data_IF_465307901204
#
_entry.id   IF_465307901204
#
_cell.length_a   1.000
_cell.length_b   1.000
_cell.length_c   1.000
_cell.angle_alpha   90.00
_cell.angle_beta   90.00
_cell.angle_gamma   90.00
#
_symmetry.space_group_name_H-M   'P 1'
#
loop_
_entity.id
_entity.type
_entity.pdbx_description
1 polymer ?
#
# COMPACT_ATOMS: atom_id res chain seq x y z
N UNK A 1 -3.79 12.16 -66.07
CA UNK A 1 -2.85 11.90 -65.41
C UNK A 1 -3.05 11.06 -64.36
N UNK A 2 -2.96 9.70 -64.78
CA UNK A 2 -3.29 8.70 -63.80
C UNK A 2 -1.94 8.46 -62.55
N UNK A 3 -2.76 8.64 -61.20
CA UNK A 3 -1.85 8.80 -60.01
C UNK A 3 -1.43 6.71 -59.64
N UNK A 4 -0.61 6.34 -59.86
CA UNK A 4 -0.01 4.65 -59.31
C UNK A 4 -0.07 4.79 -58.19
N UNK A 5 -1.27 3.72 -57.22
CA UNK A 5 -0.94 3.41 -55.82
C UNK A 5 -0.09 2.37 -55.89
N UNK A 6 1.08 2.74 -54.73
CA UNK A 6 2.11 1.96 -54.61
C UNK A 6 1.57 1.01 -53.39
N UNK A 7 1.52 -0.62 -53.43
CA UNK A 7 1.20 -1.41 -52.45
C UNK A 7 2.03 -2.05 -52.10
N UNK A 8 2.42 -1.91 -50.63
CA UNK A 8 3.58 -2.54 -49.78
C UNK A 8 3.29 -3.45 -49.10
N UNK A 9 3.56 -4.74 -49.37
CA UNK A 9 3.16 -6.34 -49.10
C UNK A 9 4.53 -6.05 -47.99
N UNK A 10 3.56 -6.36 -46.58
CA UNK A 10 4.40 -6.73 -45.62
C UNK A 10 4.34 -8.30 -45.78
N UNK A 11 5.47 -8.69 -46.13
CA UNK A 11 6.03 -10.09 -45.54
C UNK A 11 6.20 -10.58 -43.87
N UNK A 12 5.40 -11.25 -43.31
CA UNK A 12 5.60 -12.32 -42.10
C UNK A 12 6.58 -13.58 -42.51
N UNK A 13 7.59 -13.45 -41.86
CA UNK A 13 8.27 -14.70 -41.35
C UNK A 13 8.29 -15.30 -40.31
N UNK A 14 7.63 -16.41 -40.36
CA UNK A 14 7.04 -17.15 -39.49
C UNK A 14 8.23 -18.27 -38.96
N UNK A 15 9.65 -18.10 -38.33
CA UNK A 15 10.08 -18.99 -37.94
C UNK A 15 9.56 -20.08 -36.59
N UNK A 16 9.31 -21.21 -37.47
CA UNK A 16 8.65 -22.80 -36.50
C UNK A 16 10.41 -22.94 -36.19
N UNK A 17 10.85 -23.16 -35.01
CA UNK A 17 12.18 -24.30 -34.37
C UNK A 17 11.25 -25.16 -33.39
N UNK A 18 10.72 -25.93 -33.74
CA UNK A 18 10.43 -27.50 -33.07
C UNK A 18 12.24 -27.96 -33.09
N UNK A 19 12.38 -27.92 -31.36
CA UNK A 19 13.12 -28.99 -30.43
C UNK A 19 12.09 -29.58 -30.03
N UNK A 20 12.20 -31.15 -30.26
CA UNK A 20 11.64 -32.28 -29.44
C UNK A 20 12.95 -33.07 -29.30
N UNK A 21 13.14 -32.89 -27.43
CA UNK A 21 14.01 -34.23 -27.13
C UNK A 21 13.59 -34.70 -25.67
N UNK A 22 13.18 -36.09 -26.57
CA UNK A 22 12.63 -37.09 -25.26
C UNK A 22 13.97 -37.53 -24.25
N UNK A 23 13.64 -37.07 -23.02
CA UNK A 23 14.12 -38.01 -21.86
C UNK A 23 13.52 -38.61 -20.89
N UNK A 24 13.21 -40.05 -21.13
CA UNK A 24 12.36 -40.59 -20.10
C UNK A 24 13.62 -40.99 -18.87
N UNK A 25 13.40 -40.28 -17.66
CA UNK A 25 13.22 -41.03 -16.85
C UNK A 25 12.19 -41.30 -15.69
N UNK A 26 12.16 -42.83 -15.30
CA UNK A 26 10.93 -42.61 -14.15
C UNK A 26 11.89 -42.38 -13.03
N UNK A 27 10.91 -41.56 -12.47
CA UNK A 27 10.80 -41.18 -10.94
C UNK A 27 9.54 -41.24 -10.63
N UNK A 28 9.54 -41.80 -8.96
CA UNK A 28 8.27 -41.96 -8.37
C UNK A 28 8.09 -41.05 -7.75
N UNK A 29 6.36 -40.57 -7.85
CA UNK A 29 5.78 -39.95 -7.35
C UNK A 29 5.17 -39.88 -6.12
N UNK A 30 5.93 -39.57 -4.80
CA UNK A 30 5.17 -39.62 -3.54
C UNK A 30 4.92 -38.81 -3.42
N UNK A 31 3.23 -38.78 -3.41
CA UNK A 31 2.20 -37.97 -2.99
C UNK A 31 1.97 -38.22 -1.34
N UNK A 32 2.44 -36.84 -1.08
CA UNK A 32 2.16 -36.94 0.36
C UNK A 32 0.42 -36.17 0.61
N UNK A 33 -0.47 -37.61 0.93
CA UNK A 33 -1.89 -36.66 0.59
C UNK A 33 -1.83 -36.34 2.64
N UNK A 34 -2.07 -34.91 2.61
CA UNK A 34 -2.41 -34.85 4.08
C UNK A 34 -3.55 -34.61 4.43
N UNK A 35 -3.57 -35.77 5.21
CA UNK A 35 -5.51 -35.75 5.63
C UNK A 35 -5.45 -34.75 6.93
N UNK A 36 -6.52 -33.87 7.33
CA UNK A 36 -6.61 -32.79 7.70
C UNK A 36 -7.52 -33.63 8.40
N UNK A 37 -7.37 -34.32 9.73
CA UNK A 37 -8.71 -34.45 10.78
C UNK A 37 -8.86 -33.57 11.62
N UNK A 38 -10.24 -33.69 11.91
CA UNK A 38 -11.33 -31.94 11.93
C UNK A 38 -11.26 -32.65 13.47
N UNK A 39 -10.38 -32.05 14.87
CA UNK A 39 -10.85 -32.07 15.53
C UNK A 39 -12.10 -31.10 16.12
N UNK A 40 -13.16 -31.59 16.51
CA UNK A 40 -14.49 -31.13 16.70
C UNK A 40 -14.27 -30.88 17.80
N UNK A 41 -14.53 -29.96 18.31
CA UNK A 41 -14.32 -29.64 19.85
C UNK A 41 -15.35 -28.66 20.11
N UNK A 42 -15.69 -29.46 20.99
CA UNK A 42 -17.66 -28.98 21.62
C UNK A 42 -17.44 -27.48 22.63
N UNK A 43 -18.80 -26.48 22.13
CA UNK A 43 -18.36 -25.35 23.23
C UNK A 43 -19.05 -25.79 24.24
N UNK A 44 -17.90 -25.48 25.07
CA UNK A 44 -18.11 -25.17 26.87
C UNK A 44 -19.10 -23.77 27.30
N UNK A 45 -19.98 -24.18 27.78
CA UNK A 45 -21.16 -23.04 28.11
C UNK A 45 -20.38 -22.71 29.27
N UNK A 46 -20.35 -21.03 29.47
CA UNK A 46 -19.90 -20.23 30.45
C UNK A 46 -21.20 -19.93 31.20
N UNK A 47 -21.03 -20.00 32.87
CA UNK A 47 -21.65 -19.63 33.77
C UNK A 47 -22.05 -18.44 33.82
N UNK A 48 -23.63 -18.30 33.80
CA UNK A 48 -24.83 -17.10 34.23
C UNK A 48 -23.89 -16.97 35.80
N UNK A 49 -23.76 -15.65 35.71
CA UNK A 49 -23.77 -14.97 37.20
C UNK A 49 -24.86 -13.87 36.72
N UNK A 50 -25.38 -14.37 37.91
CA UNK A 50 -27.23 -13.37 38.39
C UNK A 50 -26.87 -11.41 38.74
N UNK A 51 -28.15 -10.96 38.25
CA UNK A 51 -28.40 -9.67 38.53
C UNK A 51 -28.14 -9.38 40.04
N UNK A 52 -27.82 -8.25 40.08
CA UNK A 52 -28.24 -6.83 40.93
C UNK A 52 -28.34 -5.65 40.83
N UNK A 53 -29.90 -5.21 40.60
CA UNK A 53 -30.20 -4.19 40.80
C UNK A 53 -29.29 -3.27 41.69
N UNK A 54 -28.91 -2.11 41.58
CA UNK A 54 -29.42 -0.68 41.86
C UNK A 54 -29.00 0.45 41.85
N UNK A 55 -29.65 1.69 40.87
CA UNK A 55 -29.45 2.82 40.97
C UNK A 55 -29.48 3.59 42.40
N UNK A 56 -28.74 4.69 42.22
CA UNK A 56 -29.73 5.57 42.69
C UNK A 56 -29.37 7.15 42.09
N UNK A 57 -29.97 8.10 41.63
CA UNK A 57 -30.16 9.67 42.06
C UNK A 57 -29.07 10.41 41.29
N UNK A 58 -29.57 10.98 40.03
CA UNK A 58 -29.26 12.55 39.57
C UNK A 58 -29.15 13.35 40.61
N UNK A 59 -27.74 13.96 40.23
CA UNK A 59 -27.82 15.38 41.57
C UNK A 59 -26.93 16.29 40.37
N UNK A 60 -27.72 16.90 40.12
CA UNK A 60 -27.43 18.50 39.64
C UNK A 60 -26.36 19.08 40.38
N UNK A 61 -24.95 19.47 39.68
CA UNK A 61 -24.49 20.69 40.11
C UNK A 61 -23.55 21.69 38.58
N UNK A 62 -23.85 22.97 38.93
CA UNK A 62 -23.30 23.68 38.36
C UNK A 62 -22.08 23.97 37.69
N UNK A 63 -21.27 24.21 36.89
CA UNK A 63 -20.38 24.54 36.68
C UNK A 63 -20.04 25.73 37.19
N UNK A 64 -18.35 25.82 37.60
CA UNK A 64 -17.33 26.74 37.91
C UNK A 64 -17.31 27.11 36.90
N UNK A 65 -17.41 29.25 37.37
CA UNK A 65 -16.75 29.71 36.50
C UNK A 65 -15.32 30.32 36.35
N UNK A 66 -14.95 30.74 35.21
CA UNK A 66 -14.01 31.44 34.65
C UNK A 66 -12.63 31.39 36.04
N UNK A 67 -11.81 31.03 35.62
CA UNK A 67 -10.18 31.52 35.94
C UNK A 67 -9.16 31.49 34.54
N UNK A 68 -8.84 32.92 33.98
CA UNK A 68 -8.69 32.40 32.44
C UNK A 68 -6.46 32.15 33.13
N UNK A 69 -6.17 31.45 32.99
CA UNK A 69 -4.79 31.22 33.10
C UNK A 69 -4.05 30.96 31.52
N UNK A 70 -3.58 32.37 30.64
CA UNK A 70 -3.01 32.56 29.24
C UNK A 70 -1.90 31.33 29.48
N UNK A 71 -1.88 30.35 29.12
CA UNK A 71 -0.44 29.45 28.99
C UNK A 71 -0.25 29.97 27.37
N UNK A 72 0.60 30.82 26.83
CA UNK A 72 1.21 30.72 25.99
C UNK A 72 1.41 29.45 25.27
N UNK A 73 0.92 28.58 24.52
CA UNK A 73 1.44 27.08 24.26
C UNK A 73 1.31 28.28 22.57
N UNK A 74 3.22 28.51 22.37
CA UNK A 74 3.46 28.14 20.82
C UNK A 74 2.01 27.67 19.97
N UNK A 75 1.81 27.91 18.88
CA UNK A 75 0.78 27.04 17.91
C UNK A 75 2.10 25.94 17.63
N UNK A 76 1.10 24.97 17.55
CA UNK A 76 1.76 23.71 16.75
C UNK A 76 1.53 23.83 15.78
N UNK A 77 2.59 24.14 14.90
CA UNK A 77 2.91 24.82 13.08
C UNK A 77 1.73 22.88 12.88
N UNK A 78 0.65 23.43 12.63
CA UNK A 78 -0.11 22.27 11.39
C UNK A 78 1.35 21.36 10.37
N UNK A 79 1.73 20.08 10.65
CA UNK A 79 2.37 19.47 9.40
C UNK A 79 2.53 20.17 8.27
N UNK A 80 3.46 20.75 7.64
CA UNK A 80 3.16 21.93 6.33
C UNK A 80 2.72 20.76 5.47
N UNK A 81 1.55 20.96 4.55
CA UNK A 81 0.70 20.47 3.33
C UNK A 81 1.81 19.64 2.59
N UNK A 82 3.06 20.28 1.95
CA UNK A 82 4.00 19.98 1.49
C UNK A 82 4.79 18.96 2.23
N UNK A 83 4.72 18.11 3.15
CA UNK A 83 5.24 16.97 3.86
C UNK A 83 4.25 15.67 3.34
N UNK A 84 3.19 16.13 3.24
CA UNK A 84 2.35 14.84 2.31
C UNK A 84 2.78 14.31 0.87
N UNK A 85 3.57 15.02 0.46
CA UNK A 85 3.96 14.85 -0.62
C UNK A 85 5.45 14.59 -1.05
N UNK A 86 6.02 14.33 0.11
CA UNK A 86 7.28 13.92 0.09
C UNK A 86 8.07 12.58 -0.49
N UNK A 87 8.91 13.14 -1.62
CA UNK A 87 9.33 12.14 -2.15
C UNK A 87 10.20 11.07 -1.81
N UNK A 88 9.72 9.65 -1.60
CA UNK A 88 10.05 8.80 -1.22
C UNK A 88 10.58 7.91 -1.87
N UNK A 89 11.80 7.40 -2.47
CA UNK A 89 11.87 6.31 -3.56
C UNK A 89 13.20 5.70 -3.55
N UNK A 90 13.77 5.10 -5.19
CA UNK A 90 14.78 4.45 -5.06
C UNK A 90 16.20 5.57 -4.88
N UNK A 91 15.56 6.65 -4.98
CA UNK A 91 16.86 8.07 -5.48
C UNK A 91 16.69 8.60 -4.23
N UNK A 92 15.40 8.98 -3.40
CA UNK A 92 15.21 10.14 -2.58
C UNK A 92 15.33 9.13 -1.18
N UNK A 93 15.85 9.10 -0.50
CA UNK A 93 15.57 8.42 1.34
C UNK A 93 14.76 9.36 1.77
N UNK A 94 14.02 9.21 2.72
CA UNK A 94 12.97 9.46 3.83
C UNK A 94 13.92 10.34 4.37
N UNK A 95 13.86 12.13 4.48
CA UNK A 95 14.31 12.79 5.11
C UNK A 95 14.72 12.67 6.48
N UNK A 96 15.80 13.18 7.14
CA UNK A 96 15.71 12.46 9.12
C UNK A 96 15.28 13.58 9.42
N UNK A 97 14.80 14.83 9.15
CA UNK A 97 13.69 15.36 9.94
C UNK A 97 12.29 15.42 9.82
N UNK A 98 11.97 14.21 8.98
CA UNK A 98 10.54 14.06 8.60
C UNK A 98 9.63 13.64 9.93
N UNK A 99 8.52 14.49 9.71
CA UNK A 99 7.88 14.44 11.05
C UNK A 99 6.86 13.53 10.93
N UNK A 100 6.50 12.47 11.99
CA UNK A 100 5.39 11.51 11.70
C UNK A 100 5.12 11.01 13.24
N UNK A 101 3.66 11.23 13.28
CA UNK A 101 3.19 10.54 14.69
C UNK A 101 2.49 9.27 14.36
N UNK A 102 2.92 8.22 14.37
CA UNK A 102 2.73 6.90 14.59
C UNK A 102 2.02 6.17 15.76
N UNK A 103 0.32 6.09 15.04
CA UNK A 103 -0.71 5.49 15.84
C UNK A 103 -1.37 3.78 15.33
N UNK A 104 -1.97 3.47 16.42
CA UNK A 104 -2.64 2.35 15.99
C UNK A 104 -3.73 2.53 15.86
N UNK A 105 -4.42 1.82 14.35
CA UNK A 105 -5.60 2.11 13.65
C UNK A 105 -6.01 0.31 13.17
N UNK A 106 -6.85 -0.28 13.85
CA UNK A 106 -7.25 -1.41 13.32
C UNK A 106 -5.76 -2.59 13.80
N UNK A 107 -5.27 -2.09 14.50
CA UNK A 107 -4.03 -3.42 14.92
C UNK A 107 -2.97 -3.23 13.84
N UNK A 108 -3.10 -2.24 12.96
CA UNK A 108 -1.56 -1.98 12.07
C UNK A 108 -1.42 0.00 12.17
N UNK A 109 -0.13 0.51 12.64
CA UNK A 109 0.32 1.67 12.44
C UNK A 109 0.65 1.93 11.31
N UNK A 110 0.26 3.39 11.61
CA UNK A 110 0.03 4.02 10.18
C UNK A 110 0.50 5.90 11.24
N UNK A 111 0.58 6.70 10.05
CA UNK A 111 1.01 8.23 10.73
C UNK A 111 -0.55 8.83 10.82
N UNK A 112 -0.80 9.52 11.63
CA UNK A 112 -2.30 9.84 11.72
C UNK A 112 -2.94 10.89 11.40
N UNK A 113 -1.99 11.59 10.45
CA UNK A 113 -2.72 12.04 8.95
C UNK A 113 -3.72 11.21 8.27
N UNK A 114 -3.76 9.95 8.54
CA UNK A 114 -4.04 8.74 7.26
C UNK A 114 -5.95 8.57 8.12
N UNK A 115 -5.87 8.81 8.89
CA UNK A 115 -6.67 8.10 10.20
C UNK A 115 -8.01 8.29 9.60
N UNK A 116 -8.43 9.78 9.88
CA UNK A 116 -9.61 10.08 9.42
C UNK A 116 -9.71 9.49 7.85
N UNK A 117 -9.45 10.27 7.23
CA UNK A 117 -9.33 10.10 5.14
C UNK A 117 -9.39 8.27 5.17
N UNK A 118 -8.91 7.29 5.86
CA UNK A 118 -8.98 6.53 5.47
C UNK A 118 -10.52 5.34 6.50
N UNK A 119 -10.51 5.92 7.17
CA UNK A 119 -11.76 5.29 7.46
C UNK A 119 -13.23 6.24 6.89
N UNK A 120 -13.09 7.32 6.32
CA UNK A 120 -14.01 8.05 5.58
C UNK A 120 -14.12 7.32 4.39
N UNK A 121 -13.05 7.09 3.76
CA UNK A 121 -12.65 5.98 2.77
C UNK A 121 -13.43 4.71 2.72
N UNK A 122 -13.24 4.08 3.93
CA UNK A 122 -13.68 2.74 4.24
C UNK A 122 -15.21 2.57 4.20
N UNK A 123 -15.77 3.38 5.06
CA UNK A 123 -17.01 3.82 5.37
C UNK A 123 -17.81 3.88 3.99
N UNK A 124 -17.27 4.71 3.12
CA UNK A 124 -18.38 5.01 1.44
C UNK A 124 -17.70 3.83 0.79
N UNK A 125 -16.88 2.61 1.17
CA UNK A 125 -16.57 1.66 0.11
C UNK A 125 -17.24 0.83 1.23
N UNK A 126 -18.05 0.75 1.81
CA UNK A 126 -18.82 -0.23 2.80
C UNK A 126 -20.33 0.09 2.69
N UNK A 127 -20.94 1.58 2.18
CA UNK A 127 -22.15 1.42 1.73
C UNK A 127 -22.06 1.21 0.09
N UNK A 128 -21.45 0.56 -0.37
CA UNK A 128 -21.22 0.78 -2.12
C UNK A 128 -20.41 -0.82 -1.98
N UNK A 129 -21.15 -2.03 -0.99
CA UNK A 129 -21.07 -3.29 -0.38
C UNK A 129 -19.44 -3.69 -0.83
N UNK A 130 -18.31 -2.67 -0.84
CA UNK A 130 -16.55 -2.88 -0.85
C UNK A 130 -15.99 -3.09 0.35
N UNK A 131 -15.74 -4.24 0.99
CA UNK A 131 -14.86 -4.14 2.14
C UNK A 131 -13.26 -3.67 2.31
N UNK A 132 -12.64 -2.49 2.47
CA UNK A 132 -11.67 -2.70 2.43
C UNK A 132 -11.12 -2.44 4.12
N UNK A 133 -9.85 -3.22 4.19
CA UNK A 133 -8.69 -2.99 5.41
C UNK A 133 -7.29 -3.04 4.90
N UNK A 134 -6.46 -2.81 6.01
CA UNK A 134 -5.22 -2.28 6.13
C UNK A 134 -4.63 -3.58 6.55
N UNK A 135 -3.60 -4.05 5.49
CA UNK A 135 -3.07 -5.38 5.60
C UNK A 135 -1.51 -4.72 6.35
N UNK A 136 -0.86 -3.80 5.65
CA UNK A 136 0.53 -3.39 5.97
C UNK A 136 0.24 -1.34 6.27
N UNK A 137 1.06 -1.27 7.39
CA UNK A 137 1.19 0.18 7.10
C UNK A 137 2.32 0.75 7.25
N UNK A 138 3.09 1.38 8.56
CA UNK A 138 4.29 1.79 9.10
C UNK A 138 5.42 0.82 9.09
N UNK A 139 6.55 1.00 8.69
CA UNK A 139 7.85 0.05 8.99
C UNK A 139 8.55 1.01 9.75
N UNK A 140 9.38 0.42 10.42
CA UNK A 140 10.76 1.08 10.93
C UNK A 140 11.75 0.76 9.61
N UNK A 141 12.61 1.83 9.88
CA UNK A 141 14.03 1.28 8.65
C UNK A 141 14.49 0.18 9.10
N UNK A 142 14.82 -0.47 10.06
CA UNK A 142 15.05 -1.79 10.57
C UNK A 142 14.61 -2.43 10.21
N UNK A 143 12.77 -2.82 10.07
CA UNK A 143 11.90 -3.76 9.87
C UNK A 143 11.98 -3.64 8.07
N UNK A 144 12.43 -2.36 7.90
CA UNK A 144 12.56 -2.46 6.10
C UNK A 144 13.54 -3.11 5.54
N UNK A 145 14.99 -2.82 6.49
CA UNK A 145 16.22 -4.02 6.21
C UNK A 145 15.73 -5.57 6.00
N UNK A 146 15.33 -5.91 7.10
CA UNK A 146 14.94 -7.44 7.07
C UNK A 146 14.49 -8.14 5.90
N UNK A 147 13.13 -6.98 5.52
CA UNK A 147 12.70 -7.52 4.57
C UNK A 147 13.10 -7.53 3.15
N UNK A 148 14.00 -6.39 2.94
CA UNK A 148 15.33 -6.57 2.05
C UNK A 148 15.85 -7.32 1.82
N UNK A 149 16.59 -7.80 3.07
CA UNK A 149 17.38 -8.86 3.18
C UNK A 149 17.01 -10.07 2.69
N UNK A 150 15.92 -10.93 3.08
CA UNK A 150 15.34 -12.09 3.07
C UNK A 150 14.96 -11.82 1.68
N UNK A 151 14.17 -10.87 0.98
CA UNK A 151 14.68 -10.98 -0.31
C UNK A 151 15.66 -11.08 -1.50
N UNK A 152 16.39 -10.44 -1.17
CA UNK A 152 18.05 -11.22 -1.62
C UNK A 152 18.63 -12.40 -1.22
N UNK A 153 18.24 -12.40 -0.32
CA UNK A 153 18.66 -14.29 0.13
C UNK A 153 17.47 -15.06 -0.72
N UNK A 154 16.54 -14.91 -1.26
CA UNK A 154 15.85 -15.68 -1.74
C UNK A 154 15.90 -15.90 -3.26
N UNK A 155 16.63 -14.53 -3.53
CA UNK A 155 16.75 -14.22 -4.55
C UNK A 155 18.44 -15.54 -4.94
N UNK A 156 19.62 -15.12 -4.29
CA UNK A 156 20.42 -16.00 -3.95
C UNK A 156 20.38 -17.26 -3.63
N UNK A 157 19.06 -17.65 -3.43
CA UNK A 157 18.61 -19.03 -3.28
C UNK A 157 18.19 -20.07 -4.30
N UNK A 158 17.72 -18.79 -5.36
CA UNK A 158 17.59 -19.33 -6.90
C UNK A 158 18.80 -18.91 -8.23
N UNK A 159 19.54 -18.88 -7.18
CA UNK A 159 21.02 -18.98 -8.05
C UNK A 159 21.66 -17.71 -8.71
N UNK A 160 20.73 -16.80 -8.51
CA UNK A 160 21.47 -15.16 -8.85
C UNK A 160 22.62 -14.91 -8.53
N UNK A 161 23.43 -14.04 -8.60
CA UNK A 161 24.57 -13.08 -8.33
C UNK A 161 24.32 -12.15 -7.34
N UNK A 162 24.91 -11.86 -6.48
CA UNK A 162 24.58 -10.41 -5.71
C UNK A 162 23.85 -9.28 -6.11
N UNK A 163 24.99 -9.05 -6.89
CA UNK A 163 24.19 -7.61 -7.61
C UNK A 163 22.68 -7.82 -8.23
N UNK A 164 22.84 -8.75 -8.66
CA UNK A 164 21.32 -9.42 -9.55
C UNK A 164 20.38 -9.27 -8.53
N UNK A 165 20.38 -10.04 -7.38
CA UNK A 165 19.63 -10.27 -6.58
C UNK A 165 18.92 -9.30 -6.06
N UNK A 166 20.43 -8.22 -5.51
CA UNK A 166 19.74 -7.02 -5.13
C UNK A 166 19.13 -6.42 -6.30
N UNK A 167 19.47 -6.13 -7.05
CA UNK A 167 18.58 -5.73 -8.04
C UNK A 167 17.04 -5.86 -8.42
N UNK A 168 16.90 -7.56 -8.03
CA UNK A 168 15.61 -7.99 -8.76
C UNK A 168 14.37 -7.30 -7.32
N UNK A 169 15.65 -7.74 -5.96
CA UNK A 169 14.97 -8.06 -4.80
C UNK A 169 14.42 -5.88 -4.67
N UNK A 170 14.89 -5.01 -5.21
CA UNK A 170 14.81 -3.82 -5.38
C UNK A 170 13.24 -3.41 -6.25
N UNK A 171 12.75 -3.97 -7.01
CA UNK A 171 11.63 -4.37 -7.96
C UNK A 171 10.50 -4.38 -7.15
N UNK A 172 10.56 -4.40 -6.09
CA UNK A 172 9.13 -5.23 -5.25
C UNK A 172 9.60 -5.32 -3.67
N UNK A 173 10.28 -4.64 -2.99
CA UNK A 173 10.96 -4.18 -1.60
C UNK A 173 11.87 -2.96 -2.21
N UNK A 174 11.45 -2.50 -1.70
CA UNK A 174 12.25 -0.99 -1.52
C UNK A 174 13.80 -1.00 -0.29
N UNK A 175 14.78 -0.58 -0.80
CA UNK A 175 15.60 -0.47 -0.28
C UNK A 175 15.43 0.05 1.29
N UNK A 176 16.49 -0.43 2.36
CA UNK A 176 16.47 0.63 3.73
C UNK A 176 16.25 1.98 3.34
N UNK A 177 15.42 3.18 3.77
CA UNK A 177 15.40 4.35 4.03
C UNK A 177 14.57 4.77 2.69
N UNK A 178 14.11 4.32 1.86
CA UNK A 178 13.79 3.94 0.47
C UNK A 178 11.84 3.68 0.50
N UNK A 179 12.27 2.87 1.51
CA UNK A 179 10.21 2.70 1.55
C UNK A 179 9.40 4.03 2.24
N UNK A 180 8.40 4.15 1.37
CA UNK A 180 7.12 5.32 1.65
C UNK A 180 6.57 4.65 2.65
N UNK A 181 6.36 3.63 3.23
CA UNK A 181 5.88 2.72 4.73
C UNK A 181 7.04 3.29 5.98
N UNK A 182 7.93 3.83 5.66
CA UNK A 182 8.86 4.54 7.14
C UNK A 182 8.28 5.93 7.31
N UNK A 183 7.06 6.49 6.12
CA UNK A 183 6.34 7.70 5.89
C UNK A 183 5.23 7.54 7.13
N UNK A 184 4.76 6.28 7.46
CA UNK A 184 3.60 6.14 7.44
C UNK A 184 2.62 5.93 6.88
N UNK A 185 2.43 7.24 5.82
CA UNK A 185 1.73 7.61 5.12
C UNK A 185 1.12 6.59 3.50
N UNK A 186 2.26 5.50 3.86
CA UNK A 186 1.96 4.30 2.92
C UNK A 186 0.83 3.10 3.14
N UNK A 187 0.14 2.68 2.88
CA UNK A 187 -0.35 1.50 3.41
C UNK A 187 -0.80 0.28 2.15
N UNK A 188 -1.24 -0.71 2.67
CA UNK A 188 -1.26 -1.75 1.83
C UNK A 188 -2.54 -2.27 1.86
N UNK A 189 -3.80 -2.43 1.20
CA UNK A 189 -5.16 -2.90 2.03
C UNK A 189 -5.27 -4.07 0.98
N UNK A 190 -5.81 -4.92 1.74
CA UNK A 190 -6.70 -6.17 1.66
C UNK A 190 -5.55 -7.14 0.91
N UNK A 191 -4.53 -7.15 2.16
CA UNK A 191 -3.01 -7.81 1.40
C UNK A 191 -2.27 -8.14 0.22
N UNK A 192 -1.37 -8.51 0.41
CA UNK A 192 -0.61 -8.72 -0.41
C UNK A 192 -0.59 -9.42 -1.89
N UNK A 193 -1.08 -9.41 -2.67
CA UNK A 193 -1.66 -10.09 -3.99
C UNK A 193 -1.42 -9.72 -5.19
N UNK A 194 -1.06 -10.72 -6.08
CA UNK A 194 -0.92 -9.68 -7.58
C UNK A 194 -2.39 -10.22 -8.28
N UNK A 195 -3.33 -10.89 -7.98
CA UNK A 195 -4.62 -10.64 -8.50
C UNK A 195 -5.64 -9.59 -7.93
N UNK A 196 -5.06 -8.85 -6.90
CA UNK A 196 -5.70 -7.36 -5.93
C UNK A 196 -6.45 -6.78 -7.40
N UNK A 197 -5.56 -6.36 -8.63
CA UNK A 197 -6.33 -5.98 -9.54
C UNK A 197 -7.62 -6.35 -10.37
N UNK A 198 -7.83 -7.46 -9.85
CA UNK A 198 -9.01 -8.38 -10.23
C UNK A 198 -10.11 -8.15 -9.38
N UNK A 199 -10.42 -7.88 -8.81
CA UNK A 199 -11.47 -7.45 -7.02
C UNK A 199 -12.04 -6.10 -7.16
N UNK A 200 -13.48 -6.70 -7.18
CA UNK A 200 -14.10 -5.38 -6.41
C UNK A 200 -13.83 -3.71 -6.15
N UNK A 201 -12.89 -4.63 -4.87
CA UNK A 201 -12.34 -3.34 -4.60
C UNK A 201 -10.93 -2.29 -5.02
N UNK A 202 -10.54 -3.01 -5.86
CA UNK A 202 -9.70 -2.74 -6.71
C UNK A 202 -10.02 -1.40 -7.66
N UNK A 203 -11.33 -2.17 -8.35
CA UNK A 203 -12.26 -1.55 -9.13
C UNK A 203 -12.64 0.05 -8.35
N UNK A 204 -13.09 -0.20 -7.43
CA UNK A 204 -13.62 1.16 -6.44
C UNK A 204 -12.53 2.03 -5.91
N UNK A 205 -10.84 1.11 -5.77
CA UNK A 205 -10.29 2.25 -5.32
C UNK A 205 -9.63 3.47 -6.62
N UNK A 206 -10.04 2.75 -7.72
CA UNK A 206 -9.37 3.50 -9.09
C UNK A 206 -10.03 4.50 -9.45
N UNK A 207 -11.44 4.28 -9.14
CA UNK A 207 -12.61 5.42 -9.11
C UNK A 207 -12.71 6.59 -7.64
N UNK A 208 -12.10 6.37 -6.28
CA UNK A 208 -13.08 6.99 -5.35
C UNK A 208 -11.45 7.26 -4.44
N UNK A 209 -10.28 6.43 -4.80
CA UNK A 209 -9.15 6.34 -3.83
C UNK A 209 -9.00 7.91 -3.29
N UNK A 210 -8.71 8.27 -4.96
CA UNK A 210 -8.15 10.09 -4.84
C UNK A 210 -9.23 11.04 -4.27
N UNK A 211 -10.76 10.99 -4.05
CA UNK A 211 -11.80 11.60 -3.05
C UNK A 211 -11.11 11.82 -1.97
N UNK A 212 -10.49 10.65 -1.31
CA UNK A 212 -9.75 10.87 0.40
C UNK A 212 -8.48 11.18 0.34
N UNK A 213 -7.93 11.52 -0.41
CA UNK A 213 -6.30 11.95 -0.52
C UNK A 213 -5.44 10.75 -0.69
N UNK A 214 -5.72 9.19 -1.28
CA UNK A 214 -5.43 8.40 -1.51
C UNK A 214 -4.74 8.15 -3.15
N UNK A 215 -3.59 7.91 -3.57
CA UNK A 215 -3.11 7.23 -4.87
C UNK A 215 -2.71 5.92 -5.09
N UNK A 216 -2.51 5.09 -6.02
CA UNK A 216 -2.33 4.47 -6.53
C UNK A 216 -0.77 4.31 -6.80
N UNK A 217 -0.15 4.26 -5.51
CA UNK A 217 1.24 4.48 -5.97
C UNK A 217 2.19 4.43 -6.79
N UNK A 218 2.36 2.98 -7.19
CA UNK A 218 2.90 1.66 -8.15
C UNK A 218 2.00 1.64 -9.47
N UNK A 219 1.47 2.38 -10.49
CA UNK A 219 0.96 1.71 -11.60
C UNK A 219 1.29 0.96 -12.30
N UNK A 220 0.65 0.50 -13.31
CA UNK A 220 1.30 -0.57 -14.51
C UNK A 220 2.30 0.35 -15.25
N UNK A 221 1.62 0.92 -15.86
CA UNK A 221 2.19 2.28 -17.06
C UNK A 221 3.41 2.99 -16.23
N UNK A 222 3.73 3.19 -15.24
CA UNK A 222 4.67 4.04 -14.47
C UNK A 222 6.10 2.99 -14.19
N UNK A 223 6.11 2.01 -14.40
CA UNK A 223 7.60 1.22 -14.07
C UNK A 223 8.60 1.88 -14.32
N UNK A 224 8.72 2.04 -15.33
CA UNK A 224 10.08 3.37 -16.20
C UNK A 224 10.59 4.34 -14.95
N UNK A 225 9.61 4.77 -14.21
CA UNK A 225 9.48 6.29 -13.87
C UNK A 225 9.53 5.52 -12.15
N UNK A 226 8.75 4.79 -11.56
CA UNK A 226 8.58 4.89 -9.86
C UNK A 226 9.91 3.67 -10.23
N UNK A 227 10.56 2.73 -10.91
CA UNK A 227 11.49 1.92 -10.53
C UNK A 227 10.91 0.73 -9.79
N UNK A 228 9.40 0.34 -9.53
CA UNK A 228 8.93 -0.19 -8.91
C UNK A 228 8.08 -1.22 -9.84
N UNK A 229 7.49 -2.67 -9.77
CA UNK A 229 6.82 -3.05 -10.58
C UNK A 229 5.25 -3.05 -9.75
N UNK A 230 4.35 -3.10 -10.89
CA UNK A 230 2.95 -2.72 -10.45
C UNK A 230 2.69 -3.33 -8.97
N UNK A 231 1.71 -2.85 -8.29
CA UNK A 231 2.04 -2.96 -6.69
C UNK A 231 -0.03 -2.72 -6.99
N UNK A 232 -0.66 -3.37 -7.12
CA UNK A 232 -2.69 -2.65 -6.98
C UNK A 232 -2.84 -2.65 -5.25
N UNK A 233 -2.26 -3.09 -4.34
CA UNK A 233 -2.39 -3.15 -3.14
C UNK A 233 -1.87 -2.03 -2.34
N UNK A 234 -0.85 -1.16 -3.51
CA UNK A 234 -0.16 -0.09 -2.39
C UNK A 234 -0.39 1.63 -2.55
N UNK A 235 -1.37 1.68 -1.80
CA UNK A 235 -1.50 3.29 -1.90
C UNK A 235 -1.14 3.97 -0.72
N UNK A 236 -0.82 5.08 -1.28
CA UNK A 236 -0.04 6.38 -0.53
C UNK A 236 -0.99 7.33 -0.28
N UNK A 237 -0.78 8.06 0.68
CA UNK A 237 -1.75 9.17 1.14
C UNK A 237 -1.00 10.50 0.76
N UNK A 238 -1.64 11.31 0.08
CA UNK A 238 -0.78 12.57 -0.27
C UNK A 238 -1.96 14.10 -0.06
N UNK A 239 -3.38 13.34 0.36
CA UNK A 239 -3.95 14.41 0.77
C UNK A 239 -4.98 14.82 -0.33
N UNK A 240 -6.63 14.98 -0.39
CA UNK A 240 -7.05 15.02 -1.54
C UNK A 240 -7.03 15.87 -2.19
N UNK A 241 -6.35 17.51 -2.35
CA UNK A 241 -6.03 18.01 -3.08
C UNK A 241 -4.92 17.53 -4.17
N UNK A 242 -3.88 17.19 -4.16
CA UNK A 242 -2.96 16.61 -4.33
C UNK A 242 -3.64 15.34 -4.94
N UNK A 243 -4.02 14.38 -4.36
CA UNK A 243 -4.60 13.26 -5.71
C UNK A 243 -5.13 13.49 -6.10
N UNK A 244 -6.60 14.46 -6.49
CA UNK A 244 -7.13 14.92 -7.26
C UNK A 244 -6.69 15.29 -8.12
N UNK A 245 -5.44 16.31 -8.36
CA UNK A 245 -4.59 16.95 -9.02
C UNK A 245 -4.09 15.62 -10.01
N UNK A 246 -3.39 14.69 -9.48
CA UNK A 246 -2.85 13.40 -10.26
C UNK A 246 -3.42 12.58 -10.58
N UNK A 247 -4.51 12.43 -10.31
CA UNK A 247 -5.83 11.45 -11.00
C UNK A 247 -6.06 12.27 -12.31
N UNK A 248 -6.17 13.45 -12.54
CA UNK A 248 -6.85 14.29 -13.50
C UNK A 248 -5.76 14.14 -15.07
N UNK A 249 -4.18 14.44 -14.08
CA UNK A 249 -3.01 14.44 -15.17
C UNK A 249 -2.77 13.25 -15.54
N UNK A 250 -3.39 12.46 -14.76
CA UNK A 250 -2.51 10.81 -14.64
C UNK A 250 -0.66 10.93 -14.09
N UNK A 251 -0.41 11.51 -13.44
CA UNK A 251 1.02 11.60 -12.85
C UNK A 251 0.78 10.37 -11.74
N UNK A 252 2.48 10.21 -12.00
CA UNK A 252 2.93 9.30 -10.83
C UNK A 252 3.14 10.40 -9.62
N UNK A 253 3.92 10.24 -8.05
CA UNK A 253 4.42 11.22 -7.14
C UNK A 253 5.65 11.97 -7.89
N UNK A 254 6.28 10.85 -8.56
CA UNK A 254 7.80 11.71 -9.19
C UNK A 254 7.26 12.75 -10.27
N UNK A 255 6.25 12.40 -11.22
CA UNK A 255 5.98 13.36 -12.18
C UNK A 255 5.40 14.67 -11.49
N UNK A 256 4.23 14.69 -10.55
CA UNK A 256 3.90 15.11 -9.72
C UNK A 256 4.67 16.18 -8.90
N UNK A 257 5.57 16.08 -8.31
CA UNK A 257 6.52 16.90 -7.89
C UNK A 257 7.28 17.64 -8.71
N UNK A 258 7.97 16.99 -9.80
CA UNK A 258 8.40 17.80 -10.75
C UNK A 258 7.80 18.53 -11.24
N UNK A 259 6.44 18.58 -11.83
CA UNK A 259 5.62 19.72 -11.78
C UNK A 259 5.52 20.76 -10.83
N UNK A 260 5.26 20.22 -10.10
CA UNK A 260 5.44 21.09 -8.74
C UNK A 260 6.53 22.58 -8.39
N UNK A 261 7.40 21.53 -8.55
CA UNK A 261 8.78 22.26 -8.58
C UNK A 261 9.05 23.35 -9.94
N UNK A 262 8.43 23.20 -11.06
CA UNK A 262 8.18 23.94 -12.45
C UNK A 262 7.38 25.22 -12.41
N UNK A 263 6.24 24.63 -11.29
CA UNK A 263 5.49 26.06 -10.79
C UNK A 263 5.66 27.03 -10.36
N UNK A 264 7.15 26.50 -9.34
CA UNK A 264 7.83 27.41 -8.42
C UNK A 264 8.87 28.58 -9.37
#
# INVERSE_FOLDING_TARGET
MRKRKSKVKMFFLSVGALVAAAVTTAGVSTVFIFTMEQASAKPEEAPVVSEVESEPAFSSAQPPKSGAAQANAKPEESPAEDDLIVLVNYAETMPEDFHRNIVNLYGVDVDERIVEPFQQMQAAAQADGVSLWISSGYRSVQRQSELFDRAVEENLGNGMGQQQAEAVAALSVARPGCSEHNTGLAIDLNGVREDFDTTPEYEWLTEHAAEYGFILRYPEDKQEITKIRFEPWHYRYVGAEHAKAMQERHFCLEEYVEYLENQR
#
